data_IF_877524126939
#
_entry.id   IF_877524126939
#
_cell.length_a   1.000
_cell.length_b   1.000
_cell.length_c   1.000
_cell.angle_alpha   90.00
_cell.angle_beta   90.00
_cell.angle_gamma   90.00
#
_symmetry.space_group_name_H-M   'P 1'
#
loop_
_entity.id
_entity.type
_entity.pdbx_description
1 polymer ?
#
# COMPACT_ATOMS: atom_id res chain seq x y z
N UNK A 1 10.61 -16.06 -26.07
CA UNK A 1 9.27 -15.78 -25.61
C UNK A 1 8.96 -15.70 -24.55
N UNK A 2 8.63 -14.19 -24.13
CA UNK A 2 8.62 -14.01 -22.69
C UNK A 2 7.23 -14.97 -21.89
N UNK A 3 7.31 -15.54 -20.63
CA UNK A 3 6.53 -16.63 -19.96
C UNK A 3 5.72 -15.33 -19.74
N UNK A 4 4.48 -15.41 -19.36
CA UNK A 4 3.68 -14.76 -18.50
C UNK A 4 3.88 -15.13 -16.84
N UNK A 5 3.60 -13.56 -16.23
CA UNK A 5 3.80 -13.89 -14.92
C UNK A 5 2.10 -14.79 -14.74
N UNK A 6 2.92 -15.63 -13.35
CA UNK A 6 1.63 -16.35 -12.87
C UNK A 6 0.84 -15.29 -11.48
N UNK A 7 1.87 -14.29 -10.94
CA UNK A 7 1.33 -13.23 -9.90
C UNK A 7 2.56 -12.23 -9.82
N UNK A 8 1.75 -10.96 -9.76
CA UNK A 8 2.81 -10.13 -8.93
C UNK A 8 2.62 -9.41 -7.52
N UNK A 9 3.85 -9.54 -7.10
CA UNK A 9 3.90 -9.13 -5.57
C UNK A 9 4.68 -7.68 -5.44
N UNK A 10 4.14 -6.47 -5.18
CA UNK A 10 5.14 -5.59 -4.77
C UNK A 10 5.05 -5.36 -3.39
N UNK A 11 6.57 -5.48 -2.94
CA UNK A 11 7.00 -4.95 -2.19
C UNK A 11 7.49 -3.59 -1.20
N UNK A 12 7.54 -3.00 -0.61
CA UNK A 12 8.48 -1.69 -0.21
C UNK A 12 7.93 -1.09 0.95
N UNK A 13 8.35 -0.05 1.24
CA UNK A 13 8.05 0.90 2.28
C UNK A 13 6.63 1.84 1.68
N UNK A 14 6.36 2.28 2.70
CA UNK A 14 5.38 3.61 3.12
C UNK A 14 5.07 4.36 3.87
N UNK A 15 4.40 5.67 3.44
CA UNK A 15 3.75 6.58 5.17
C UNK A 15 2.67 5.63 5.06
N UNK A 16 2.18 6.19 7.35
CA UNK A 16 1.50 5.33 7.48
C UNK A 16 0.21 6.62 7.61
N UNK A 17 -1.04 6.17 7.65
CA UNK A 17 -2.22 7.40 8.12
C UNK A 17 -1.85 8.20 9.49
N UNK A 18 -0.98 7.60 11.06
CA UNK A 18 -1.01 7.55 11.71
C UNK A 18 -2.20 7.28 12.91
N UNK A 19 -3.21 6.83 12.45
CA UNK A 19 -4.30 6.63 12.94
C UNK A 19 -4.26 4.91 13.50
N UNK A 20 -3.95 4.62 12.91
CA UNK A 20 -4.11 2.94 12.92
C UNK A 20 -2.94 2.01 12.73
N UNK A 21 -2.15 2.74 12.16
CA UNK A 21 -0.53 2.04 12.04
C UNK A 21 0.55 2.70 12.98
N UNK A 22 1.37 1.40 13.03
CA UNK A 22 2.61 2.26 13.70
C UNK A 22 4.23 1.99 12.71
N UNK A 23 5.01 2.21 13.22
CA UNK A 23 6.05 2.12 12.44
C UNK A 23 6.59 0.74 12.43
N UNK A 24 6.63 0.10 11.51
CA UNK A 24 7.17 -1.38 11.35
C UNK A 24 5.52 -2.15 10.97
N UNK A 25 5.07 -1.70 11.24
CA UNK A 25 3.67 -2.37 10.85
C UNK A 25 3.46 -2.80 9.59
N UNK A 26 3.04 -3.74 8.96
CA UNK A 26 3.01 -3.84 7.85
C UNK A 26 1.38 -3.35 7.23
N UNK A 27 0.54 -2.91 5.70
CA UNK A 27 -0.27 -2.76 5.42
C UNK A 27 0.02 -3.55 4.22
N UNK A 28 -1.19 -4.25 3.63
CA UNK A 28 -1.07 -5.71 2.71
C UNK A 28 -2.95 -4.65 1.92
N UNK A 29 -2.47 -4.87 0.44
CA UNK A 29 -3.53 -3.60 0.13
C UNK A 29 -4.34 -4.88 0.05
N UNK A 30 -6.29 -4.07 0.21
CA UNK A 30 -7.39 -4.83 0.06
C UNK A 30 -7.57 -3.69 -1.04
N UNK A 31 -7.64 -2.85 -1.72
CA UNK A 31 -7.14 -1.76 -2.68
C UNK A 31 -6.43 -1.18 -2.93
N UNK A 32 -6.20 -0.29 -4.12
CA UNK A 32 -5.62 0.64 -4.28
C UNK A 32 -6.12 1.49 -4.87
N UNK A 33 -5.67 3.06 -5.05
CA UNK A 33 -5.95 4.07 -5.71
C UNK A 33 -4.90 5.22 -5.98
N UNK A 34 -5.11 5.77 -7.09
CA UNK A 34 -4.55 7.21 -7.01
C UNK A 34 -4.89 8.43 -6.18
N UNK A 35 -3.98 8.98 -5.51
CA UNK A 35 -4.25 10.09 -4.27
C UNK A 35 -3.78 10.99 -5.07
N UNK A 36 -3.71 11.48 -5.96
CA UNK A 36 -2.28 12.62 -6.84
C UNK A 36 -3.58 12.85 -8.84
N UNK A 37 -4.71 12.07 -9.17
CA UNK A 37 -4.83 11.77 -10.18
C UNK A 37 -6.85 12.48 -9.84
N UNK A 38 -6.90 13.61 -10.96
CA UNK A 38 -8.69 13.85 -10.97
C UNK A 38 -8.84 14.43 -12.22
N UNK A 39 -9.61 14.05 -13.04
CA UNK A 39 -9.98 13.94 -14.34
C UNK A 39 -10.89 15.22 -14.60
N UNK A 40 -11.41 15.44 -13.10
CA UNK A 40 -12.56 16.43 -13.43
C UNK A 40 -13.70 15.98 -14.00
N UNK A 41 -14.66 17.00 -13.98
CA UNK A 41 -16.23 16.74 -14.55
C UNK A 41 -16.58 16.61 -15.83
N UNK A 42 -15.56 17.61 -17.03
CA UNK A 42 -16.05 17.55 -18.05
C UNK A 42 -15.99 16.26 -18.76
N UNK A 43 -15.67 15.35 -18.56
CA UNK A 43 -16.01 14.31 -19.47
C UNK A 43 -16.72 12.84 -18.48
N UNK A 44 -17.52 13.47 -17.72
CA UNK A 44 -18.65 12.34 -17.30
C UNK A 44 -18.90 12.64 -15.42
N UNK A 45 -19.14 11.82 -14.76
CA UNK A 45 -18.54 11.74 -13.60
C UNK A 45 -17.45 10.98 -13.31
N UNK A 46 -16.40 12.07 -12.58
CA UNK A 46 -14.88 11.35 -12.44
C UNK A 46 -14.94 11.54 -10.46
N UNK A 47 -14.35 10.10 -10.32
CA UNK A 47 -14.03 10.00 -8.65
C UNK A 47 -12.85 10.41 -8.75
N UNK A 48 -12.41 10.81 -7.25
CA UNK A 48 -11.23 11.37 -6.99
C UNK A 48 -10.57 10.02 -6.95
N UNK A 49 -8.96 10.42 -7.34
CA UNK A 49 -8.14 8.81 -7.54
C UNK A 49 -8.59 8.28 -8.79
N UNK A 50 -9.78 8.11 -9.48
CA UNK A 50 -10.20 7.37 -10.64
C UNK A 50 -9.04 7.79 -12.11
N UNK A 51 -8.49 6.93 -12.86
CA UNK A 51 -8.12 6.73 -13.97
C UNK A 51 -9.20 6.75 -14.58
N UNK A 52 -9.03 7.91 -16.14
CA UNK A 52 -10.85 7.45 -17.29
C UNK A 52 -10.05 6.42 -17.80
N UNK A 53 -11.12 5.99 -17.82
CA UNK A 53 -11.54 4.09 -18.08
C UNK A 53 -11.02 2.99 -17.63
N UNK A 54 -10.94 3.56 -16.31
CA UNK A 54 -10.53 2.24 -15.07
C UNK A 54 -11.21 2.65 -13.91
N UNK A 55 -10.91 1.32 -13.46
CA UNK A 55 -11.85 1.03 -11.88
C UNK A 55 -11.46 2.18 -11.07
N UNK A 56 -12.17 2.57 -10.27
CA UNK A 56 -12.40 3.86 -8.78
C UNK A 56 -11.14 3.41 -8.29
N UNK A 57 -11.35 2.12 -7.79
CA UNK A 57 -9.93 1.25 -7.23
C UNK A 57 -9.74 0.05 -7.89
N UNK A 58 -8.10 -0.50 -7.96
CA UNK A 58 -8.07 -1.51 -8.29
C UNK A 58 -7.68 -2.72 -7.05
N UNK A 59 -8.39 -3.58 -6.93
CA UNK A 59 -8.44 -4.34 -5.94
C UNK A 59 -7.46 -6.02 -5.81
N UNK A 60 -7.05 -5.60 -4.56
CA UNK A 60 -5.79 -7.06 -4.54
C UNK A 60 -6.79 -8.35 -5.49
N UNK A 61 -5.92 -9.40 -5.43
CA UNK A 61 -6.76 -10.56 -5.62
C UNK A 61 -6.87 -11.25 -4.68
N UNK A 62 -8.76 -11.62 -4.43
CA UNK A 62 -8.95 -12.45 -3.38
C UNK A 62 -8.44 -13.53 -3.19
N UNK A 63 -7.96 -14.85 -3.72
CA UNK A 63 -6.94 -15.58 -2.86
C UNK A 63 -5.68 -15.02 -2.11
N UNK A 64 -5.23 -14.42 -2.86
CA UNK A 64 -3.70 -13.75 -2.24
C UNK A 64 -4.19 -13.12 -0.81
N UNK A 65 -5.45 -12.40 -0.86
CA UNK A 65 -5.88 -11.85 -0.34
C UNK A 65 -6.50 -12.66 0.78
N UNK A 66 -6.67 -13.57 1.10
CA UNK A 66 -7.66 -14.40 1.95
C UNK A 66 -6.32 -15.03 2.39
N UNK A 67 -5.02 -15.25 1.69
CA UNK A 67 -3.99 -15.57 2.33
C UNK A 67 -3.00 -14.60 3.16
N UNK A 68 -2.80 -13.66 3.10
CA UNK A 68 -2.51 -12.58 3.49
C UNK A 68 -3.53 -12.12 4.93
N UNK A 69 -4.72 -12.47 5.06
CA UNK A 69 -5.59 -12.50 6.15
C UNK A 69 -5.36 -13.40 7.11
N UNK A 70 -4.83 -14.64 6.57
CA UNK A 70 -4.60 -15.78 7.47
C UNK A 70 -3.02 -15.80 8.30
N UNK A 71 -2.14 -15.14 7.48
CA UNK A 71 -0.77 -14.37 8.24
C UNK A 71 -1.41 -13.13 9.29
N UNK A 72 -2.40 -12.40 8.98
CA UNK A 72 -2.30 -10.86 9.86
C UNK A 72 -2.78 -12.13 11.14
N UNK A 73 -4.10 -13.11 11.05
CA UNK A 73 -4.27 -13.22 11.96
C UNK A 73 -2.98 -14.82 13.32
N UNK A 74 -2.57 -15.49 12.24
CA UNK A 74 -1.19 -16.01 13.02
C UNK A 74 -0.37 -14.81 13.60
N UNK A 75 0.45 -13.72 13.09
CA UNK A 75 0.92 -13.10 13.44
C UNK A 75 0.47 -11.87 15.13
N UNK A 76 -0.65 -11.80 14.62
CA UNK A 76 -1.69 -11.70 15.91
C UNK A 76 -1.66 -12.86 16.76
N UNK A 77 -2.10 -14.07 17.42
CA UNK A 77 -1.76 -15.12 18.15
C UNK A 77 -0.19 -14.46 18.63
N UNK A 78 0.84 -14.72 17.73
CA UNK A 78 2.21 -14.75 18.19
C UNK A 78 2.52 -13.49 18.65
N UNK A 79 1.84 -12.87 19.48
CA UNK A 79 2.34 -11.51 19.90
C UNK A 79 4.01 -10.89 19.02
N UNK A 80 3.35 -10.58 17.78
CA UNK A 80 4.99 -10.40 17.15
C UNK A 80 5.13 -8.55 17.19
N UNK A 81 6.11 -8.20 16.97
CA UNK A 81 6.31 -6.55 17.27
C UNK A 81 5.47 -5.95 16.76
N UNK A 82 5.51 -6.47 14.90
CA UNK A 82 4.70 -5.77 14.05
C UNK A 82 3.34 -6.32 14.18
N UNK A 83 2.32 -5.42 13.46
CA UNK A 83 0.87 -5.79 13.33
C UNK A 83 0.70 -5.99 11.47
N UNK A 84 0.34 -6.70 11.18
CA UNK A 84 -0.10 -6.66 9.66
C UNK A 84 -1.57 -6.56 9.77
N UNK A 85 -1.47 -5.11 8.92
CA UNK A 85 -3.26 -4.40 8.59
C UNK A 85 -3.68 -4.77 7.04
N UNK A 86 -4.63 -5.12 7.31
CA UNK A 86 -5.57 -5.00 5.45
C UNK A 86 -6.09 -3.82 5.29
N UNK A 87 -6.06 -2.95 4.22
CA UNK A 87 -6.55 -1.93 3.72
C UNK A 87 -5.82 -1.16 2.60
N UNK A 88 -6.69 -0.14 2.36
CA UNK A 88 -6.42 0.64 1.32
C UNK A 88 -5.42 1.30 1.21
N UNK A 89 -4.51 0.89 -0.08
CA UNK A 89 -3.35 1.85 0.19
C UNK A 89 -3.27 2.72 -1.08
N UNK A 90 -3.07 4.28 -0.70
CA UNK A 90 -2.79 5.21 -1.97
C UNK A 90 -1.70 5.86 -2.44
N UNK A 91 -1.64 6.12 -4.03
CA UNK A 91 -0.96 5.78 -4.47
C UNK A 91 -0.60 7.28 -4.72
N UNK A 92 0.91 7.86 -5.47
CA UNK A 92 0.74 9.25 -6.42
C UNK A 92 2.35 9.84 -6.44
N UNK A 93 2.23 10.43 -7.46
CA UNK A 93 4.03 11.11 -7.61
C UNK A 93 4.44 11.72 -6.56
N UNK A 94 3.87 12.22 -5.36
CA UNK A 94 4.30 12.84 -4.44
C UNK A 94 5.03 11.94 -2.80
N UNK A 95 6.17 12.59 -2.64
CA UNK A 95 6.75 12.27 -1.65
C UNK A 95 5.90 12.78 -0.18
N UNK A 96 5.52 12.11 0.39
CA UNK A 96 4.50 12.87 1.56
C UNK A 96 5.15 12.88 2.64
N UNK A 97 5.65 14.39 3.19
CA UNK A 97 7.01 14.41 3.89
C UNK A 97 6.31 15.76 5.07
N UNK A 98 4.89 16.09 4.77
CA UNK A 98 4.36 16.79 5.41
C UNK A 98 3.09 16.47 6.09
N UNK A 99 2.58 17.25 7.04
CA UNK A 99 1.26 17.28 7.66
C UNK A 99 0.26 17.53 6.52
N UNK A 100 0.33 18.80 5.93
CA UNK A 100 -0.67 19.07 5.60
C UNK A 100 -1.03 18.37 3.99
N UNK A 101 -0.06 17.83 3.55
CA UNK A 101 -0.16 16.63 2.10
C UNK A 101 -0.94 15.45 3.18
N UNK A 102 -0.19 15.13 4.31
CA UNK A 102 -1.22 13.70 4.49
C UNK A 102 -2.86 14.11 4.57
N UNK A 103 -2.77 15.34 5.86
CA UNK A 103 -4.56 15.58 5.89
C UNK A 103 -5.22 15.80 4.24
N UNK A 104 -4.80 16.54 3.34
CA UNK A 104 -5.40 16.65 1.71
C UNK A 104 -5.75 15.18 1.91
N UNK A 105 -4.69 13.83 1.41
CA UNK A 105 -4.75 12.96 0.78
C UNK A 105 -5.76 12.34 1.97
N UNK A 106 -5.71 12.36 3.30
CA UNK A 106 -6.58 11.99 3.85
C UNK A 106 -8.32 11.86 3.87
N UNK A 107 -8.52 13.20 3.46
CA UNK A 107 -9.86 14.48 3.30
C UNK A 107 -10.24 13.33 2.37
N UNK A 108 -9.60 12.77 1.05
CA UNK A 108 -10.34 12.18 0.22
C UNK A 108 -10.46 10.48 -0.16
N UNK A 109 -9.58 9.96 1.24
CA UNK A 109 -8.90 9.06 1.24
C UNK A 109 -9.08 8.15 2.58
N UNK A 110 -10.20 8.75 3.70
CA UNK A 110 -10.06 8.52 5.12
C UNK A 110 -9.84 7.00 5.70
N UNK A 111 -10.33 6.16 4.40
CA UNK A 111 -10.08 4.79 4.75
C UNK A 111 -8.28 4.31 4.46
N UNK A 112 -7.43 5.10 3.89
CA UNK A 112 -6.13 4.74 3.74
C UNK A 112 -5.28 4.60 4.81
N UNK A 113 -4.55 3.50 4.56
CA UNK A 113 -3.76 3.31 5.80
C UNK A 113 -2.25 3.11 5.55
N UNK A 114 -1.74 3.32 4.44
CA UNK A 114 -0.49 4.13 3.57
C UNK A 114 -0.81 4.57 2.31
N UNK A 115 0.45 4.90 2.46
CA UNK A 115 0.74 5.81 1.28
C UNK A 115 1.85 5.93 0.41
N UNK A 116 2.14 5.43 -0.45
CA UNK A 116 3.28 5.02 -1.57
C UNK A 116 3.29 5.80 -2.60
N UNK A 117 4.00 5.27 -3.34
CA UNK A 117 4.57 6.61 -4.72
C UNK A 117 4.12 5.22 -6.18
N UNK A 118 4.29 3.51 -5.78
CA UNK A 118 4.29 2.49 -6.67
C UNK A 118 2.91 1.86 -6.84
N UNK A 119 2.42 1.69 -5.89
CA UNK A 119 1.52 0.18 -5.83
C UNK A 119 0.54 0.09 -7.03
N UNK A 120 -0.48 1.65 -6.86
CA UNK A 120 -1.49 1.99 -7.84
C UNK A 120 -1.01 1.89 -9.55
N UNK A 121 0.78 2.00 -9.76
CA UNK A 121 0.71 1.94 -11.30
C UNK A 121 0.77 0.53 -11.34
N UNK A 122 1.57 -0.49 -10.82
CA UNK A 122 1.72 -1.76 -10.78
C UNK A 122 0.23 -2.37 -11.06
N UNK A 123 -0.61 -1.86 -9.65
CA UNK A 123 -1.53 -2.44 -9.85
C UNK A 123 -2.34 -2.03 -11.07
N UNK A 124 -2.47 -1.47 -11.78
CA UNK A 124 -2.86 -0.75 -12.99
C UNK A 124 -2.72 -1.52 -14.11
N UNK A 125 -1.03 -1.60 -14.10
CA UNK A 125 -0.89 -2.47 -15.35
C UNK A 125 -0.85 -3.94 -14.97
N UNK A 126 -1.14 -4.76 -13.94
CA UNK A 126 -1.82 -5.86 -13.45
C UNK A 126 -3.11 -5.95 -14.09
N UNK A 127 -3.91 -4.87 -13.62
CA UNK A 127 -5.33 -4.92 -14.11
C UNK A 127 -5.12 -4.81 -15.59
N UNK A 128 -4.74 -4.11 -16.36
CA UNK A 128 -4.57 -4.28 -17.92
C UNK A 128 -4.58 -5.85 -18.78
N UNK A 129 -3.17 -6.47 -18.05
CA UNK A 129 -2.92 -7.56 -18.68
C UNK A 129 -3.37 -8.96 -17.85
N UNK A 130 -4.61 -8.72 -16.54
CA UNK A 130 -5.39 -9.85 -16.08
C UNK A 130 -4.39 -10.89 -14.98
N UNK A 131 -2.98 -9.63 -14.73
CA UNK A 131 -2.83 -11.05 -13.75
C UNK A 131 -2.75 -10.43 -12.46
N UNK A 132 -2.93 -11.51 -11.58
CA UNK A 132 -3.05 -11.01 -10.24
C UNK A 132 -1.89 -10.78 -9.37
N UNK A 133 -2.90 -9.91 -8.68
CA UNK A 133 -1.86 -8.58 -7.69
C UNK A 133 -2.11 -8.24 -6.57
N UNK A 134 -0.66 -8.33 -5.18
CA UNK A 134 -0.83 -7.60 -4.00
C UNK A 134 0.24 -6.77 -3.45
N UNK A 135 -0.31 -5.90 -2.81
CA UNK A 135 0.91 -4.89 -2.40
C UNK A 135 1.44 -5.24 -0.98
N UNK A 136 2.86 -4.74 -0.59
CA UNK A 136 2.88 -5.33 0.67
C UNK A 136 3.49 -3.92 1.08
N UNK A 137 3.22 -2.44 2.23
CA UNK A 137 3.93 -1.71 2.40
C UNK A 137 4.61 -1.76 4.19
N UNK A 138 5.95 -1.91 4.05
CA UNK A 138 6.10 -1.82 5.93
C UNK A 138 6.02 0.07 6.43
N UNK A 139 5.54 0.25 6.90
CA UNK A 139 5.57 1.49 7.54
C UNK A 139 6.43 2.35 8.24
N UNK A 140 7.60 2.78 7.45
CA UNK A 140 8.30 3.65 7.46
C UNK A 140 8.31 5.05 8.00
N UNK A 141 7.42 6.03 8.31
CA UNK A 141 7.20 7.12 8.65
C UNK A 141 5.73 7.27 9.10
N UNK A 142 5.37 7.83 9.33
CA UNK A 142 4.00 8.50 9.82
C UNK A 142 3.79 10.12 9.87
N UNK A 143 3.59 10.89 8.50
CA UNK A 143 4.05 12.31 8.46
C UNK A 143 2.78 13.29 9.51
N UNK A 144 2.01 12.81 9.86
CA UNK A 144 1.61 13.30 11.22
C UNK A 144 1.59 13.51 12.21
N UNK A 145 2.97 12.52 12.32
CA UNK A 145 3.39 12.59 13.60
C UNK A 145 4.75 13.30 13.25
N UNK A 146 5.78 13.42 12.21
CA UNK A 146 7.00 13.36 11.52
C UNK A 146 6.89 14.83 11.08
N UNK A 147 7.71 15.73 11.21
CA UNK A 147 7.59 17.20 10.27
C UNK A 147 9.14 17.06 9.74
N UNK A 148 9.96 16.08 9.74
CA UNK A 148 11.22 16.33 8.71
C UNK A 148 11.52 15.51 8.27
N UNK A 149 10.68 14.08 8.00
CA UNK A 149 11.28 12.72 7.35
C UNK A 149 12.22 12.06 8.22
N UNK A 150 12.32 12.50 10.04
CA UNK A 150 13.67 11.66 10.23
C UNK A 150 13.62 10.11 10.66
N UNK A 151 12.14 10.18 10.56
CA UNK A 151 11.25 8.51 10.89
C UNK A 151 11.96 7.93 9.66
N UNK A 152 11.86 8.50 8.27
CA UNK A 152 12.01 7.64 7.18
C UNK A 152 13.48 7.16 6.74
N UNK A 153 14.35 7.87 7.68
CA UNK A 153 15.74 8.31 7.33
C UNK A 153 15.98 7.10 8.78
N UNK A 154 15.46 6.81 9.84
CA UNK A 154 15.88 6.43 10.47
C UNK A 154 15.47 4.93 10.46
N UNK A 155 14.62 5.22 9.96
CA UNK A 155 13.88 3.38 9.01
C UNK A 155 15.35 2.89 8.18
N UNK A 156 15.70 3.25 7.46
CA UNK A 156 16.53 2.78 6.20
C UNK A 156 17.80 2.53 7.00
N UNK A 157 17.97 3.04 8.25
CA UNK A 157 19.26 3.20 9.23
C UNK A 157 19.42 1.90 9.73
N UNK A 158 18.38 1.35 10.25
CA UNK A 158 17.73 0.96 11.68
C UNK A 158 17.62 -0.26 11.57
N UNK A 159 16.41 -0.18 10.36
CA UNK A 159 15.12 -1.16 10.78
C UNK A 159 14.75 -2.12 9.71
N UNK A 160 15.25 -1.11 8.36
CA UNK A 160 15.06 -1.64 6.79
C UNK A 160 15.66 -3.36 6.59
N UNK A 161 16.95 -3.84 7.04
CA UNK A 161 16.96 -5.29 6.69
C UNK A 161 15.38 -5.93 7.30
N UNK A 162 15.16 -6.08 8.38
CA UNK A 162 14.24 -7.00 9.03
C UNK A 162 12.39 -6.58 8.38
N UNK A 163 12.37 -5.76 7.86
CA UNK A 163 11.13 -4.94 7.59
C UNK A 163 10.67 -5.79 6.32
N UNK A 164 11.29 -6.37 6.06
CA UNK A 164 10.42 -7.03 4.62
C UNK A 164 10.21 -8.57 4.97
N UNK A 165 10.38 -9.16 6.03
CA UNK A 165 9.95 -10.73 6.21
C UNK A 165 9.07 -10.95 5.97
N UNK A 166 7.68 -10.26 6.50
CA UNK A 166 6.27 -10.38 6.15
C UNK A 166 6.15 -10.81 4.58
N UNK A 167 6.97 -10.32 3.64
CA UNK A 167 6.39 -10.45 2.38
C UNK A 167 7.38 -11.74 2.10
N UNK A 168 8.35 -12.06 2.41
CA UNK A 168 9.11 -13.25 2.18
C UNK A 168 8.34 -14.36 2.48
N UNK A 169 8.47 -14.48 3.72
CA UNK A 169 7.09 -15.60 4.52
C UNK A 169 6.05 -15.76 3.30
N UNK A 170 5.34 -14.97 2.98
CA UNK A 170 4.01 -15.07 1.85
C UNK A 170 4.28 -15.67 0.86
N UNK A 171 5.24 -14.97 0.26
CA UNK A 171 6.38 -16.03 -1.08
C UNK A 171 6.16 -17.11 -0.99
N UNK A 172 7.05 -17.63 0.50
CA UNK A 172 7.20 -18.74 0.92
C UNK A 172 6.09 -19.99 1.04
N UNK A 173 4.98 -18.85 1.02
CA UNK A 173 3.98 -19.98 1.54
C UNK A 173 2.87 -19.95 0.03
N UNK A 174 3.26 -19.33 -0.51
CA UNK A 174 2.66 -19.50 -2.52
C UNK A 174 3.41 -20.69 -3.48
N UNK A 175 4.73 -21.04 -2.83
CA UNK A 175 5.54 -22.14 -3.17
C UNK A 175 5.05 -23.31 -2.98
#
# INVERSE_FOLDING_TARGET
MFSSADVIISSGCAGGNGDDVNIQDVVVSTELAYHDVYCGTAIGQSVYGQVQGFPERFKADPMLLAKAQQMSVDASVAHSSFQIHLGLIATGDWFVDSKDKMREIIGHFPEAKAIDMESAAIAQTCYLHHVPFISFRVISDIPLRDTDASQYHDFWNTIADNSFQVTKTFVEQLL
#
